data_IF_891936134909
#
_entry.id   IF_891936134909
#
_cell.length_a   1.000
_cell.length_b   1.000
_cell.length_c   1.000
_cell.angle_alpha   90.00
_cell.angle_beta   90.00
_cell.angle_gamma   90.00
#
_symmetry.space_group_name_H-M   'P 1'
#
loop_
_entity.id
_entity.type
_entity.pdbx_description
1 polymer ?
#
# COMPACT_ATOMS: atom_id res chain seq x y z
N UNK A 1 118.63 12.69 -100.53
CA UNK A 1 117.27 12.23 -100.87
C UNK A 1 116.21 12.61 -99.89
N UNK A 2 115.10 13.35 -99.50
CA UNK A 2 114.39 13.00 -98.50
C UNK A 2 113.37 11.70 -98.97
N UNK A 3 112.44 11.58 -97.99
CA UNK A 3 111.84 10.43 -97.39
C UNK A 3 110.89 11.37 -95.96
N UNK A 4 109.80 11.45 -96.84
CA UNK A 4 108.49 11.90 -95.74
C UNK A 4 107.33 11.10 -95.45
N UNK A 5 107.40 11.05 -94.27
CA UNK A 5 106.18 9.74 -94.66
C UNK A 5 105.11 9.94 -93.37
N UNK A 6 103.76 10.77 -93.44
CA UNK A 6 102.79 10.96 -92.48
C UNK A 6 101.97 9.82 -92.26
N UNK A 7 101.68 9.65 -90.87
CA UNK A 7 100.28 8.95 -90.55
C UNK A 7 100.51 8.69 -88.45
N UNK A 8 99.41 9.23 -87.64
CA UNK A 8 98.23 9.17 -87.94
C UNK A 8 97.53 8.92 -86.09
N UNK A 9 96.98 9.94 -85.75
CA UNK A 9 96.97 10.11 -84.11
C UNK A 9 95.35 9.22 -84.01
N UNK A 10 96.00 7.91 -83.31
CA UNK A 10 94.29 7.07 -82.66
C UNK A 10 94.58 6.96 -80.84
N UNK A 11 95.12 7.87 -80.06
CA UNK A 11 95.17 7.50 -78.57
C UNK A 11 94.01 8.45 -77.77
N UNK A 12 92.65 8.44 -78.33
CA UNK A 12 91.70 9.40 -77.35
C UNK A 12 90.17 7.98 -76.90
N UNK A 13 90.21 6.95 -77.11
CA UNK A 13 89.16 6.25 -77.18
C UNK A 13 88.66 5.68 -75.79
N UNK A 14 89.61 5.05 -75.74
CA UNK A 14 89.68 4.42 -74.58
C UNK A 14 89.55 4.95 -72.97
N UNK A 15 90.03 6.03 -72.32
CA UNK A 15 89.82 6.68 -70.99
C UNK A 15 88.30 6.76 -71.00
N UNK A 16 87.81 7.27 -72.16
CA UNK A 16 85.78 7.51 -72.31
C UNK A 16 85.35 6.16 -71.90
N UNK A 17 85.71 5.42 -72.02
CA UNK A 17 84.74 3.68 -71.87
C UNK A 17 84.62 3.26 -70.55
N UNK A 18 85.97 3.79 -70.32
CA UNK A 18 86.57 3.85 -68.36
C UNK A 18 85.74 4.69 -67.40
N UNK A 19 85.66 6.04 -67.85
CA UNK A 19 84.69 7.11 -67.33
C UNK A 19 83.23 6.84 -67.42
N UNK A 20 82.50 6.46 -68.24
CA UNK A 20 81.21 5.70 -68.74
C UNK A 20 80.80 4.50 -67.79
N UNK A 21 81.80 3.40 -67.44
CA UNK A 21 81.29 2.34 -66.44
C UNK A 21 80.89 2.68 -65.29
N UNK A 22 82.28 3.73 -64.60
CA UNK A 22 82.59 4.45 -63.50
C UNK A 22 81.32 5.42 -63.66
N UNK A 23 80.99 6.09 -63.87
CA UNK A 23 79.40 6.86 -63.80
C UNK A 23 78.56 5.90 -63.73
N UNK A 24 78.07 4.29 -64.76
CA UNK A 24 76.86 3.63 -64.42
C UNK A 24 76.89 3.09 -63.24
N UNK A 25 78.05 3.08 -62.77
CA UNK A 25 78.56 2.28 -61.42
C UNK A 25 78.13 3.16 -60.09
N UNK A 26 78.62 4.94 -60.21
CA UNK A 26 78.33 5.92 -59.48
C UNK A 26 76.64 5.76 -59.43
N UNK A 27 76.30 5.84 -61.08
CA UNK A 27 74.77 5.91 -60.60
C UNK A 27 73.73 4.78 -60.19
N UNK A 28 74.08 3.94 -60.44
CA UNK A 28 73.49 2.33 -59.73
C UNK A 28 73.50 2.54 -58.47
N UNK A 29 74.84 2.78 -57.83
CA UNK A 29 75.04 2.96 -56.16
C UNK A 29 73.70 3.99 -55.80
N UNK A 30 74.15 5.53 -56.38
CA UNK A 30 73.07 6.48 -55.82
C UNK A 30 71.39 5.84 -55.95
N UNK A 31 71.00 5.30 -56.70
CA UNK A 31 69.54 4.52 -56.98
C UNK A 31 69.54 3.67 -56.11
N UNK A 32 70.69 2.69 -55.16
CA UNK A 32 70.30 1.86 -54.81
C UNK A 32 70.44 2.21 -53.17
N UNK A 33 70.63 3.55 -52.92
CA UNK A 33 71.05 3.97 -51.66
C UNK A 33 69.87 5.01 -51.66
N UNK A 34 69.13 5.48 -52.42
CA UNK A 34 67.83 6.24 -52.91
C UNK A 34 66.85 5.23 -52.35
N UNK A 35 67.06 3.71 -52.84
CA UNK A 35 65.98 2.86 -52.55
C UNK A 35 66.19 2.02 -50.67
N UNK A 36 67.08 2.03 -50.90
CA UNK A 36 67.89 1.19 -49.24
C UNK A 36 66.93 2.81 -48.58
N UNK A 37 67.16 3.72 -48.41
CA UNK A 37 66.76 4.93 -47.72
C UNK A 37 65.58 5.05 -47.69
N UNK A 38 64.71 5.15 -49.01
CA UNK A 38 62.93 5.15 -48.64
C UNK A 38 62.58 3.95 -48.15
N UNK A 39 63.08 3.04 -48.55
CA UNK A 39 62.47 1.60 -48.04
C UNK A 39 62.65 1.95 -46.40
N UNK A 40 63.93 2.20 -45.51
CA UNK A 40 64.00 3.07 -44.05
C UNK A 40 63.30 3.84 -43.64
N UNK A 41 62.78 4.64 -44.17
CA UNK A 41 62.23 5.75 -43.66
C UNK A 41 60.73 5.15 -44.52
N UNK A 42 60.35 4.44 -45.15
CA UNK A 42 58.64 3.83 -44.73
C UNK A 42 58.85 2.60 -43.76
N UNK A 43 59.61 2.02 -43.65
CA UNK A 43 59.52 1.22 -42.41
C UNK A 43 59.39 1.49 -40.89
N UNK A 44 60.24 2.74 -40.73
CA UNK A 44 59.96 3.26 -39.35
C UNK A 44 58.88 4.10 -39.77
N UNK A 45 58.36 4.59 -40.69
CA UNK A 45 57.01 5.44 -40.48
C UNK A 45 55.84 4.51 -40.47
N UNK A 46 55.52 3.43 -40.88
CA UNK A 46 54.83 2.45 -40.94
C UNK A 46 54.77 1.78 -39.30
N UNK A 47 55.94 1.56 -38.93
CA UNK A 47 56.21 0.82 -37.61
C UNK A 47 55.77 1.54 -36.19
N UNK A 48 55.68 3.45 -36.77
CA UNK A 48 55.44 4.17 -35.91
C UNK A 48 53.46 4.10 -35.94
N UNK A 49 53.18 4.16 -37.59
CA UNK A 49 51.93 4.18 -37.48
C UNK A 49 50.88 3.17 -37.10
N UNK A 50 51.80 1.48 -37.20
CA UNK A 50 51.15 0.68 -36.57
C UNK A 50 51.32 0.48 -34.79
N UNK A 51 52.64 1.09 -34.37
CA UNK A 51 52.28 1.41 -32.72
C UNK A 51 51.72 2.35 -32.29
N UNK A 52 51.14 3.27 -32.97
CA UNK A 52 49.96 4.39 -32.44
C UNK A 52 48.60 3.61 -32.79
N UNK A 53 48.53 2.83 -33.51
CA UNK A 53 46.97 2.19 -33.52
C UNK A 53 46.78 0.95 -32.38
N UNK A 54 48.19 0.16 -31.90
CA UNK A 54 48.33 -0.51 -30.98
C UNK A 54 47.56 0.18 -29.70
N UNK A 55 48.73 1.35 -29.44
CA UNK A 55 48.69 1.85 -28.18
C UNK A 55 47.14 3.05 -27.88
N UNK A 56 46.82 3.24 -29.30
CA UNK A 56 44.93 3.49 -29.34
C UNK A 56 44.44 2.72 -28.86
N UNK A 57 44.11 1.37 -29.23
CA UNK A 57 43.35 0.12 -28.80
C UNK A 57 43.36 -0.36 -27.75
N UNK A 58 45.05 -0.25 -27.01
CA UNK A 58 45.26 -0.46 -25.71
C UNK A 58 44.98 0.41 -24.41
N UNK A 59 44.62 1.90 -24.69
CA UNK A 59 43.94 2.72 -24.41
C UNK A 59 42.69 2.69 -24.52
N UNK A 60 41.80 2.14 -25.38
CA UNK A 60 40.35 1.64 -25.81
C UNK A 60 39.80 0.99 -24.67
N UNK A 61 40.78 -0.33 -24.75
CA UNK A 61 40.60 -1.52 -23.47
C UNK A 61 40.92 -1.32 -22.33
N UNK A 62 41.02 0.04 -21.89
CA UNK A 62 41.96 0.20 -20.76
C UNK A 62 40.53 0.95 -20.26
N UNK A 63 40.00 1.86 -21.44
CA UNK A 63 38.55 2.82 -21.04
C UNK A 63 37.61 2.17 -20.57
N UNK A 64 37.44 1.09 -21.58
CA UNK A 64 36.58 -0.09 -21.45
C UNK A 64 36.68 -0.96 -20.05
N UNK A 65 37.89 -1.27 -19.69
CA UNK A 65 37.68 -1.75 -18.35
C UNK A 65 37.44 -1.21 -16.81
N UNK A 66 37.64 0.10 -17.26
CA UNK A 66 37.51 0.73 -16.11
C UNK A 66 35.94 1.38 -16.07
N UNK A 67 35.06 1.53 -17.12
CA UNK A 67 33.75 1.34 -16.93
C UNK A 67 33.11 0.34 -17.01
N UNK A 68 33.24 -0.63 -17.38
CA UNK A 68 32.72 -1.98 -16.68
C UNK A 68 33.02 -2.06 -14.75
N UNK A 69 34.26 -1.58 -14.67
CA UNK A 69 34.64 -1.86 -13.21
C UNK A 69 33.72 -0.67 -12.45
N UNK A 70 33.53 0.23 -13.15
CA UNK A 70 32.87 1.53 -12.51
C UNK A 70 31.09 1.02 -12.46
N UNK A 71 30.58 0.63 -13.49
CA UNK A 71 29.35 -0.07 -13.44
C UNK A 71 29.17 -1.02 -12.69
N UNK A 72 29.72 -1.89 -12.19
CA UNK A 72 29.86 -2.80 -11.35
C UNK A 72 29.84 -2.73 -9.90
N UNK A 73 29.99 -1.52 -9.74
CA UNK A 73 30.19 -0.73 -8.26
C UNK A 73 29.05 -0.15 -8.18
N UNK A 74 28.67 1.13 -9.00
CA UNK A 74 27.22 1.35 -8.80
C UNK A 74 26.38 0.07 -8.58
N UNK A 75 26.06 -1.06 -9.90
CA UNK A 75 25.23 -2.00 -9.32
C UNK A 75 25.17 -2.49 -8.26
N UNK A 76 26.43 -2.74 -7.29
CA UNK A 76 26.62 -3.63 -6.20
C UNK A 76 26.02 -2.66 -5.16
N UNK A 77 25.97 -1.61 -5.02
CA UNK A 77 25.59 -0.25 -4.15
C UNK A 77 24.25 -0.42 -4.20
N UNK A 78 23.19 -0.27 -5.77
CA UNK A 78 22.16 -0.33 -5.92
C UNK A 78 21.69 -1.54 -5.03
N UNK A 79 22.06 -3.04 -5.37
CA UNK A 79 21.47 -3.73 -5.02
C UNK A 79 21.63 -4.23 -3.27
N UNK A 80 22.51 -3.64 -2.76
CA UNK A 80 22.91 -2.99 -1.53
C UNK A 80 21.80 -2.41 -0.85
N UNK A 81 21.25 -1.22 -1.35
CA UNK A 81 20.62 -0.50 -1.10
C UNK A 81 19.11 -1.07 -1.12
N UNK A 82 18.89 -1.70 -2.44
CA UNK A 82 17.70 -2.78 -2.35
C UNK A 82 17.52 -3.72 -1.38
N UNK A 83 18.27 -4.25 -0.77
CA UNK A 83 18.21 -5.53 0.01
C UNK A 83 17.92 -4.80 1.79
N UNK A 84 18.48 -3.47 2.00
CA UNK A 84 18.61 -2.83 3.15
C UNK A 84 16.62 -2.58 2.72
N UNK A 85 16.28 -2.02 1.85
CA UNK A 85 14.73 -1.29 1.89
C UNK A 85 14.06 -2.57 2.37
N UNK A 86 14.43 -4.24 1.44
CA UNK A 86 13.30 -5.01 1.65
C UNK A 86 13.49 -5.42 3.03
N UNK A 87 14.57 -5.24 3.82
CA UNK A 87 14.90 -5.48 5.21
C UNK A 87 13.65 -4.50 6.09
N UNK A 88 13.90 -3.17 5.34
CA UNK A 88 12.68 -2.56 6.02
C UNK A 88 11.42 -2.42 6.24
N UNK A 89 11.00 -3.05 5.11
CA UNK A 89 9.69 -3.50 4.62
C UNK A 89 9.37 -4.48 5.44
N UNK A 90 10.66 -5.40 5.23
CA UNK A 90 10.20 -6.44 6.41
C UNK A 90 9.65 -6.56 7.90
N UNK A 91 10.54 -5.56 8.33
CA UNK A 91 10.33 -5.11 9.78
C UNK A 91 8.86 -4.19 9.79
N UNK A 92 8.96 -3.30 8.58
CA UNK A 92 7.21 -3.03 8.82
C UNK A 92 6.00 -3.43 9.12
N UNK A 93 6.29 -4.39 7.98
CA UNK A 93 4.83 -5.87 7.69
C UNK A 93 4.92 -6.52 9.13
N UNK A 94 5.96 -6.85 9.66
CA UNK A 94 6.08 -7.70 10.73
C UNK A 94 5.69 -6.38 12.38
N UNK A 95 5.80 -5.35 12.41
CA UNK A 95 4.98 -4.37 13.17
C UNK A 95 3.39 -4.09 12.76
N UNK A 96 3.35 -4.15 11.82
CA UNK A 96 1.50 -4.36 11.49
C UNK A 96 1.16 -5.45 11.97
N UNK A 97 1.79 -7.04 11.62
CA UNK A 97 1.22 -8.00 12.38
C UNK A 97 1.23 -8.05 14.03
N UNK A 98 2.12 -7.40 14.72
CA UNK A 98 1.69 -7.14 16.29
C UNK A 98 0.63 -6.30 16.69
N UNK A 99 0.20 -5.44 15.74
CA UNK A 99 -0.42 -4.46 16.07
C UNK A 99 -2.23 -5.03 15.95
N UNK A 100 -2.13 -6.01 14.88
CA UNK A 100 -3.17 -6.84 14.55
C UNK A 100 -3.34 -8.04 15.36
N UNK A 101 -2.18 -8.85 16.00
CA UNK A 101 -2.69 -9.20 17.00
C UNK A 101 -3.65 -8.85 18.13
N UNK A 102 -2.63 -7.66 18.69
CA UNK A 102 -3.12 -7.07 20.11
C UNK A 102 -4.80 -6.69 19.39
N UNK A 103 -4.98 -6.00 18.38
CA UNK A 103 -6.12 -5.55 18.03
C UNK A 103 -7.17 -6.45 18.10
N UNK A 104 -6.97 -8.03 17.34
CA UNK A 104 -7.83 -8.86 17.55
C UNK A 104 -8.38 -9.87 19.09
N UNK A 105 -6.91 -9.97 19.84
CA UNK A 105 -7.11 -10.08 21.34
C UNK A 105 -7.88 -9.45 21.84
N UNK A 106 -7.72 -7.95 21.41
CA UNK A 106 -8.37 -7.18 22.46
C UNK A 106 -10.02 -7.14 21.85
N UNK A 107 -10.60 -7.48 21.02
CA UNK A 107 -11.80 -7.81 20.49
C UNK A 107 -12.05 -9.19 20.80
N UNK A 108 -11.56 -10.20 21.61
CA UNK A 108 -11.92 -11.54 22.21
C UNK A 108 -12.11 -12.56 20.73
N UNK A 109 -11.62 -12.29 20.02
CA UNK A 109 -11.59 -13.14 18.51
C UNK A 109 -10.83 -14.41 19.04
N UNK A 110 -11.43 -15.52 18.77
CA UNK A 110 -10.99 -17.26 18.98
C UNK A 110 -9.58 -16.93 18.11
N UNK A 111 -8.31 -17.28 18.92
CA UNK A 111 -7.01 -17.83 18.46
C UNK A 111 -6.73 -18.39 17.49
N UNK A 112 -7.73 -19.63 17.01
CA UNK A 112 -7.97 -20.15 16.17
C UNK A 112 -8.12 -20.01 14.76
N UNK A 113 -8.44 -18.96 14.29
CA UNK A 113 -8.69 -18.49 13.31
C UNK A 113 -7.62 -17.35 12.73
N UNK A 114 -7.10 -16.98 13.11
CA UNK A 114 -6.23 -15.39 13.16
C UNK A 114 -5.14 -16.18 13.33
N UNK A 115 -4.04 -16.83 12.98
CA UNK A 115 -2.58 -16.76 13.29
C UNK A 115 -1.90 -16.13 12.52
N UNK A 116 -1.79 -14.92 13.07
CA UNK A 116 -0.70 -14.09 12.43
C UNK A 116 0.64 -14.23 12.29
N UNK A 117 0.73 -15.46 13.17
CA UNK A 117 2.52 -15.56 13.81
C UNK A 117 2.60 -17.05 12.72
N UNK A 118 2.54 -17.15 11.67
CA UNK A 118 3.58 -18.12 10.65
C UNK A 118 4.63 -17.68 11.02
N UNK A 119 5.53 -18.39 11.56
CA UNK A 119 6.74 -17.93 11.69
C UNK A 119 7.64 -17.31 10.46
N UNK A 120 8.33 -16.02 11.25
CA UNK A 120 9.55 -15.86 10.52
C UNK A 120 10.39 -14.64 11.80
N UNK A 121 11.26 -15.28 12.18
CA UNK A 121 11.83 -14.59 13.38
C UNK A 121 13.41 -14.75 12.20
N UNK A 122 13.39 -13.56 11.85
CA UNK A 122 14.51 -13.27 10.64
C UNK A 122 15.85 -12.47 11.98
N UNK A 123 16.74 -13.32 11.98
CA UNK A 123 18.24 -13.18 13.22
C UNK A 123 19.22 -13.65 12.90
N UNK A 124 20.18 -12.87 12.38
CA UNK A 124 21.21 -13.24 12.70
C UNK A 124 22.96 -12.30 12.57
N UNK A 125 23.72 -12.86 13.17
CA UNK A 125 24.74 -11.83 13.14
C UNK A 125 25.22 -11.06 12.18
N UNK A 126 25.94 -10.58 11.70
CA UNK A 126 26.82 -9.76 10.60
C UNK A 126 27.90 -10.25 10.09
N UNK A 127 28.03 -11.49 9.23
CA UNK A 127 29.39 -11.75 9.41
C UNK A 127 30.54 -10.82 8.91
N UNK A 128 31.06 -10.07 9.22
CA UNK A 128 32.07 -9.19 8.42
C UNK A 128 33.02 -9.39 7.60
N UNK A 129 33.01 -10.71 7.20
CA UNK A 129 34.36 -10.78 6.31
C UNK A 129 33.93 -11.82 4.99
N UNK A 130 32.41 -11.71 4.87
CA UNK A 130 31.99 -12.32 3.73
C UNK A 130 32.37 -11.18 2.63
N UNK A 131 32.58 -11.11 1.73
CA UNK A 131 32.41 -10.21 0.03
C UNK A 131 30.82 -10.48 -0.01
N UNK A 132 29.66 -10.13 0.56
CA UNK A 132 28.40 -10.10 -0.12
C UNK A 132 28.22 -9.44 -1.33
N UNK A 133 28.75 -10.19 -2.62
CA UNK A 133 27.59 -10.22 -3.56
C UNK A 133 26.65 -10.44 -3.07
N UNK A 134 25.58 -9.57 -3.22
CA UNK A 134 24.00 -10.28 -2.58
C UNK A 134 23.75 -10.89 -3.92
N UNK A 135 23.57 -11.88 -4.22
CA UNK A 135 23.14 -12.38 -5.11
C UNK A 135 22.08 -12.00 -5.76
N UNK A 136 21.75 -10.84 -6.85
CA UNK A 136 20.53 -11.07 -7.43
C UNK A 136 19.53 -11.90 -7.76
N UNK A 137 20.01 -13.08 -8.16
CA UNK A 137 19.23 -14.07 -7.89
C UNK A 137 18.12 -14.38 -6.59
N UNK A 138 19.42 -14.65 -5.88
CA UNK A 138 18.43 -14.48 -3.77
C UNK A 138 17.90 -13.68 -3.89
N UNK A 139 17.95 -12.40 -3.96
CA UNK A 139 17.49 -10.84 -3.63
C UNK A 139 16.22 -11.75 -4.48
N UNK A 140 15.52 -11.70 -5.45
CA UNK A 140 14.69 -11.90 -6.14
C UNK A 140 13.52 -12.68 -5.60
N UNK A 141 14.37 -14.19 -5.37
CA UNK A 141 13.50 -14.71 -4.56
C UNK A 141 13.15 -14.44 -3.17
N UNK A 142 13.82 -13.57 -2.78
CA UNK A 142 13.22 -13.25 -1.53
C UNK A 142 12.14 -11.99 -1.52
N UNK A 143 12.52 -11.36 -2.56
CA UNK A 143 11.11 -10.41 -2.83
C UNK A 143 10.11 -10.94 -3.13
N UNK A 144 10.34 -12.38 -4.14
CA UNK A 144 9.14 -13.11 -4.48
C UNK A 144 8.08 -13.87 -3.07
N UNK A 145 9.30 -14.17 -2.65
CA UNK A 145 8.44 -14.38 -0.80
C UNK A 145 7.88 -13.62 0.08
N UNK A 146 8.54 -12.16 -0.01
CA UNK A 146 8.32 -11.10 0.62
C UNK A 146 6.76 -10.50 0.13
N UNK A 147 6.35 -11.02 -1.21
CA UNK A 147 5.30 -10.50 -2.22
C UNK A 147 4.07 -11.13 -1.78
N UNK A 148 4.17 -12.31 -1.42
CA UNK A 148 3.05 -13.75 -1.01
C UNK A 148 2.85 -13.71 -0.14
N UNK A 149 3.91 -13.00 1.16
CA UNK A 149 4.01 -12.61 2.56
C UNK A 149 2.83 -11.69 2.68
N UNK A 150 3.44 -10.58 2.23
CA UNK A 150 2.31 -9.16 2.05
C UNK A 150 0.69 -9.02 1.72
N UNK A 151 0.71 -10.26 0.88
CA UNK A 151 -0.68 -10.28 0.47
C UNK A 151 -1.50 -11.37 0.73
N UNK A 152 -1.06 -12.29 1.37
CA UNK A 152 -1.18 -12.72 2.94
C UNK A 152 -1.52 -12.11 3.52
N UNK A 153 -1.05 -11.49 4.12
CA UNK A 153 -1.33 -10.42 5.44
C UNK A 153 -2.41 -9.58 5.16
N UNK A 154 -1.88 -8.41 3.80
CA UNK A 154 -2.87 -8.12 3.70
C UNK A 154 -4.77 -8.71 3.42
N UNK A 155 -4.57 -9.92 3.09
CA UNK A 155 -6.03 -10.82 2.67
C UNK A 155 -6.20 -10.65 4.70
N UNK A 156 -5.84 -10.98 5.65
CA UNK A 156 -6.11 -10.84 6.74
C UNK A 156 -6.21 -10.19 7.42
N UNK A 157 -6.22 -9.18 7.47
CA UNK A 157 -6.03 -7.34 7.76
C UNK A 157 -7.46 -7.37 7.29
N UNK A 158 -7.82 -7.87 5.92
CA UNK A 158 -9.11 -7.26 5.15
C UNK A 158 -10.27 -8.03 6.19
N UNK A 159 -10.35 -9.38 7.04
CA UNK A 159 -11.02 -10.08 7.81
C UNK A 159 -11.17 -9.64 8.49
N UNK A 160 -10.18 -9.47 9.56
CA UNK A 160 -9.99 -9.09 10.72
C UNK A 160 -10.79 -7.55 10.55
N UNK A 161 -10.69 -6.72 9.48
CA UNK A 161 -11.47 -5.61 10.03
C UNK A 161 -13.10 -5.46 9.73
N UNK A 162 -13.21 -6.64 8.95
CA UNK A 162 -14.68 -6.54 8.37
C UNK A 162 -15.53 -7.41 9.58
N UNK A 163 -14.85 -8.36 10.81
CA UNK A 163 -15.07 -8.91 12.04
C UNK A 163 -15.20 -7.65 12.86
N UNK A 164 -14.26 -6.58 12.84
CA UNK A 164 -14.34 -5.94 13.89
C UNK A 164 -15.62 -5.12 13.83
N UNK A 165 -15.52 -4.27 13.04
CA UNK A 165 -16.84 -3.81 11.83
C UNK A 165 -18.11 -4.31 12.11
N UNK A 166 -18.19 -5.43 12.05
CA UNK A 166 -19.51 -6.35 12.50
C UNK A 166 -19.45 -6.18 14.11
N UNK A 167 -18.91 -6.78 14.79
CA UNK A 167 -18.74 -6.69 15.80
C UNK A 167 -19.15 -5.54 16.92
N UNK A 168 -18.89 -4.03 16.47
CA UNK A 168 -18.88 -3.35 16.88
C UNK A 168 -20.41 -2.42 16.34
N UNK A 169 -20.66 -2.89 15.45
CA UNK A 169 -22.04 -3.05 14.96
C UNK A 169 -23.12 -3.62 15.79
N UNK A 170 -22.89 -4.96 16.23
CA UNK A 170 -23.49 -5.68 16.91
C UNK A 170 -23.70 -5.35 18.11
N UNK A 171 -22.73 -4.91 19.09
CA UNK A 171 -22.94 -4.68 20.50
C UNK A 171 -23.52 -3.11 20.33
N UNK A 172 -23.31 -2.07 19.66
CA UNK A 172 -24.03 -0.71 19.48
C UNK A 172 -25.62 -0.90 18.78
N UNK A 173 -26.07 -2.02 18.22
CA UNK A 173 -26.95 -2.46 17.71
C UNK A 173 -28.07 -3.27 18.80
N UNK A 174 -27.21 -3.51 19.91
CA UNK A 174 -27.94 -4.11 21.46
C UNK A 174 -28.98 -3.14 22.07
N UNK A 175 -30.18 -3.40 21.71
CA UNK A 175 -31.05 -2.58 23.20
C UNK A 175 -30.56 -3.09 24.02
N UNK A 176 -30.39 -1.53 25.06
CA UNK A 176 -30.12 -1.26 26.43
C UNK A 176 -30.45 -0.20 27.19
N UNK A 177 -30.81 -0.37 28.10
CA UNK A 177 -31.47 0.93 28.95
C UNK A 177 -32.84 1.36 28.74
N UNK A 178 -32.91 2.41 29.82
CA UNK A 178 -34.04 3.47 29.25
C UNK A 178 -33.85 4.30 28.01
N UNK A 179 -35.45 5.03 27.94
CA UNK A 179 -35.37 5.49 26.62
C UNK A 179 -35.39 6.86 26.89
N UNK A 180 -35.83 7.27 28.23
CA UNK A 180 -35.18 8.39 29.13
C UNK A 180 -34.57 8.20 29.77
N UNK A 181 -33.47 9.03 30.53
CA UNK A 181 -32.59 8.92 31.33
C UNK A 181 -32.43 10.25 32.88
N UNK A 182 -33.29 10.97 31.86
CA UNK A 182 -33.31 12.25 32.88
C UNK A 182 -33.94 12.13 33.92
N UNK A 183 -33.60 12.54 35.31
CA UNK A 183 -34.08 12.29 36.70
C UNK A 183 -35.49 13.11 36.79
N UNK A 184 -36.23 12.00 37.53
CA UNK A 184 -37.67 12.46 37.54
C UNK A 184 -39.07 11.72 36.55
N UNK A 185 -38.32 11.02 35.78
CA UNK A 185 -38.82 10.21 34.67
C UNK A 185 -39.20 8.73 35.27
N UNK A 186 -40.38 8.37 35.55
CA UNK A 186 -40.51 6.88 35.97
C UNK A 186 -41.57 5.73 35.48
N UNK A 187 -41.61 4.34 35.19
CA UNK A 187 -42.12 3.69 34.53
C UNK A 187 -44.00 4.06 35.21
N UNK A 188 -44.68 4.48 33.69
CA UNK A 188 -45.87 4.78 34.41
C UNK A 188 -46.90 3.47 34.23
N UNK A 189 -46.61 2.55 32.95
CA UNK A 189 -47.56 2.11 32.65
C UNK A 189 -46.43 0.68 31.74
N UNK A 190 -46.61 -0.44 32.23
CA UNK A 190 -45.95 -1.98 32.14
C UNK A 190 -46.77 -2.27 30.51
N UNK A 191 -45.89 -3.20 30.23
CA UNK A 191 -46.74 -4.35 29.06
C UNK A 191 -47.90 -5.10 29.12
N UNK A 192 -48.58 -5.32 28.70
CA UNK A 192 -49.38 -6.32 28.58
C UNK A 192 -51.11 -5.80 28.68
N UNK A 193 -51.91 -6.96 29.64
CA UNK A 193 -53.47 -6.51 29.14
C UNK A 193 -53.84 -5.64 30.31
N UNK A 194 -54.20 -4.28 29.82
CA UNK A 194 -54.59 -3.44 31.09
C UNK A 194 -55.97 -2.43 30.75
N UNK A 195 -56.72 -1.74 31.29
CA UNK A 195 -57.88 -1.17 31.10
C UNK A 195 -57.19 0.24 30.60
N UNK A 196 -57.76 0.47 29.48
CA UNK A 196 -57.83 1.53 28.15
C UNK A 196 -57.91 3.07 28.97
N UNK A 197 -57.31 3.38 29.07
CA UNK A 197 -57.39 4.83 29.95
C UNK A 197 -58.48 6.02 29.12
N UNK A 198 -58.96 5.43 28.22
CA UNK A 198 -60.22 6.35 27.37
C UNK A 198 -61.19 5.82 27.51
N UNK A 199 -61.20 4.66 27.14
CA UNK A 199 -62.56 4.02 27.01
C UNK A 199 -62.83 2.72 27.84
N UNK A 200 -62.56 2.37 28.87
CA UNK A 200 -62.04 1.98 30.46
C UNK A 200 -62.85 0.47 29.95
N UNK A 201 -62.10 -0.19 28.80
CA UNK A 201 -62.46 -1.56 28.35
C UNK A 201 -61.00 -1.84 28.24
N UNK A 202 -60.74 -3.45 28.60
CA UNK A 202 -59.56 -4.24 28.36
C UNK A 202 -58.98 -4.01 27.32
N UNK A 203 -57.77 -3.67 27.10
CA UNK A 203 -56.82 -3.66 26.16
C UNK A 203 -55.22 -4.20 26.16
N UNK A 204 -55.07 -4.54 25.09
CA UNK A 204 -53.27 -5.10 25.42
C UNK A 204 -52.39 -4.01 25.13
N UNK A 205 -51.81 -3.69 25.80
CA UNK A 205 -50.85 -2.62 25.78
C UNK A 205 -49.43 -3.08 25.19
N UNK A 206 -49.24 -2.78 23.80
CA UNK A 206 -48.16 -3.32 23.06
C UNK A 206 -46.63 -2.55 23.37
N UNK A 207 -46.28 -2.22 24.01
CA UNK A 207 -45.15 -1.03 24.40
C UNK A 207 -44.99 -1.32 26.27
N UNK A 208 -44.04 0.18 26.84
CA UNK A 208 -44.04 0.06 27.92
C UNK A 208 -44.62 1.89 27.69
N UNK A 209 -44.57 2.60 29.06
CA UNK A 209 -44.68 3.90 28.88
C UNK A 209 -43.61 4.47 30.16
N UNK A 210 -42.78 5.31 29.90
CA UNK A 210 -42.15 6.39 30.71
C UNK A 210 -43.08 7.50 31.16
N UNK A 211 -43.57 7.92 32.20
CA UNK A 211 -43.89 9.33 32.19
C UNK A 211 -42.97 9.98 32.22
N UNK A 212 -43.06 11.43 32.49
CA UNK A 212 -41.78 12.37 32.56
C UNK A 212 -42.54 13.88 32.22
N UNK A 213 -41.55 15.11 32.48
CA UNK A 213 -41.44 15.92 32.28
C UNK A 213 -41.90 16.28 30.70
N UNK A 214 -42.72 17.22 30.20
CA UNK A 214 -42.80 17.89 28.86
C UNK A 214 -41.49 18.45 28.51
N UNK A 215 -40.75 18.30 27.76
CA UNK A 215 -39.71 18.82 26.77
C UNK A 215 -38.35 18.04 27.54
N UNK A 216 -38.84 16.47 28.19
CA UNK A 216 -37.75 15.85 28.13
C UNK A 216 -36.95 14.88 26.89
N UNK A 217 -35.56 14.67 26.46
CA UNK A 217 -35.05 14.46 25.93
C UNK A 217 -35.45 12.02 25.96
N UNK A 218 -35.83 11.99 24.49
CA UNK A 218 -35.80 10.77 24.25
C UNK A 218 -34.79 10.65 23.63
N UNK A 219 -34.40 9.46 24.01
CA UNK A 219 -32.69 9.25 23.31
C UNK A 219 -33.09 7.37 22.32
N UNK A 220 -32.24 7.45 21.47
CA UNK A 220 -32.35 5.62 20.85
C UNK A 220 -31.33 4.40 22.34
N UNK A 221 -32.22 3.57 22.12
CA UNK A 221 -31.62 2.48 22.73
C UNK A 221 -30.78 1.70 23.16
N UNK A 222 -30.20 1.75 21.30
CA UNK A 222 -29.51 1.09 20.38
C UNK A 222 -29.16 1.42 18.93
N UNK A 223 -27.60 1.69 18.57
CA UNK A 223 -27.48 2.11 17.21
C UNK A 223 -28.51 1.63 16.32
N UNK A 224 -28.88 2.40 15.27
CA UNK A 224 -29.64 1.58 14.26
C UNK A 224 -29.69 2.86 12.91
N UNK A 225 -30.47 2.80 11.94
CA UNK A 225 -31.19 3.42 10.82
C UNK A 225 -32.55 3.61 11.42
N UNK A 226 -32.89 5.23 11.50
CA UNK A 226 -34.67 5.46 11.33
C UNK A 226 -35.48 5.21 10.54
N UNK A 227 -36.45 4.25 10.73
CA UNK A 227 -36.64 4.00 9.15
C UNK A 227 -38.27 3.99 9.38
N UNK A 228 -38.72 5.25 10.08
CA UNK A 228 -39.97 5.96 10.06
C UNK A 228 -39.48 7.06 10.93
N UNK A 229 -39.68 8.42 10.62
CA UNK A 229 -40.31 9.60 11.78
C UNK A 229 -41.38 10.42 10.84
N UNK A 230 -42.30 10.58 12.10
CA UNK A 230 -43.20 11.33 11.60
C UNK A 230 -44.62 11.15 11.92
N UNK A 231 -45.79 11.40 11.59
CA UNK A 231 -47.04 11.78 12.42
C UNK A 231 -47.64 10.00 12.18
N UNK A 232 -47.96 9.08 13.12
CA UNK A 232 -48.57 8.05 12.64
C UNK A 232 -49.83 7.61 13.52
N UNK A 233 -51.19 7.31 13.28
CA UNK A 233 -52.09 7.06 13.45
C UNK A 233 -52.44 6.12 15.14
N UNK A 234 -53.11 6.61 16.19
CA UNK A 234 -52.59 6.28 17.56
C UNK A 234 -51.32 6.63 18.43
N UNK A 235 -50.46 6.64 17.61
CA UNK A 235 -49.02 6.86 18.20
C UNK A 235 -48.83 8.69 18.12
N UNK A 236 -49.25 9.60 17.46
CA UNK A 236 -49.09 11.27 17.24
C UNK A 236 -47.49 10.97 16.45
N UNK A 237 -46.52 11.75 16.94
CA UNK A 237 -45.30 11.38 16.26
C UNK A 237 -44.52 10.37 16.83
N UNK A 238 -44.28 10.20 15.91
CA UNK A 238 -43.55 8.56 15.80
C UNK A 238 -42.08 8.51 15.20
N UNK A 239 -41.05 7.96 15.91
CA UNK A 239 -39.63 7.63 15.42
C UNK A 239 -39.81 5.76 15.42
N UNK A 240 -39.14 5.19 14.51
CA UNK A 240 -38.91 3.53 14.70
C UNK A 240 -37.77 3.51 13.82
N UNK A 241 -36.95 2.70 14.66
CA UNK A 241 -35.13 2.73 14.42
C UNK A 241 -35.02 1.24 13.93
N UNK A 242 -34.94 0.71 13.24
CA UNK A 242 -34.14 -1.03 13.08
C UNK A 242 -32.63 -0.56 13.63
N UNK A 243 -32.81 -1.70 14.34
CA UNK A 243 -31.15 -2.22 14.71
C UNK A 243 -30.59 -3.16 14.30
N UNK A 244 -31.31 -3.79 12.91
CA UNK A 244 -30.47 -4.85 12.62
C UNK A 244 -31.10 -5.98 13.03
N UNK A 245 -30.56 -7.58 12.50
CA UNK A 245 -30.78 -8.95 13.26
C UNK A 245 -32.40 -8.90 13.89
N UNK A 246 -33.10 -8.19 12.84
CA UNK A 246 -34.71 -8.23 13.00
C UNK A 246 -35.24 -7.42 14.42
N UNK A 247 -34.53 -6.86 14.96
CA UNK A 247 -35.06 -6.07 16.30
C UNK A 247 -35.52 -4.43 15.22
N UNK A 248 -36.21 -3.73 16.16
CA UNK A 248 -36.62 -2.36 15.85
C UNK A 248 -37.25 -2.01 16.91
N UNK A 249 -36.69 -0.79 17.49
CA UNK A 249 -37.80 0.07 18.19
C UNK A 249 -38.61 1.50 18.07
N UNK A 250 -39.95 1.60 18.93
CA UNK A 250 -40.55 2.93 18.66
C UNK A 250 -40.49 3.27 20.02
N UNK A 251 -40.38 4.82 19.46
CA UNK A 251 -41.23 6.00 20.57
C UNK A 251 -41.94 7.28 19.95
N UNK A 252 -43.05 7.06 20.88
CA UNK A 252 -44.12 7.99 20.11
C UNK A 252 -44.48 8.82 21.28
N UNK A 253 -45.53 9.39 20.85
CA UNK A 253 -46.06 10.50 21.61
C UNK A 253 -45.37 11.82 21.90
N UNK A 254 -44.16 12.30 20.73
CA UNK A 254 -43.01 12.80 21.22
C UNK A 254 -43.78 14.17 20.97
N UNK A 255 -43.37 15.46 20.70
CA UNK A 255 -43.86 16.30 21.42
C UNK A 255 -42.83 17.16 19.81
N UNK A 256 -41.84 17.03 19.48
CA UNK A 256 -40.64 17.32 18.09
C UNK A 256 -40.12 16.25 17.90
N UNK A 257 -39.91 15.80 16.82
CA UNK A 257 -38.86 14.76 16.33
C UNK A 257 -37.32 15.41 15.78
N UNK A 258 -36.40 15.04 16.18
CA UNK A 258 -35.03 15.35 16.00
C UNK A 258 -33.99 15.08 15.08
N UNK A 259 -34.90 13.95 14.13
CA UNK A 259 -33.90 13.15 13.35
C UNK A 259 -34.63 12.72 12.26
N UNK A 260 -34.60 12.34 11.34
CA UNK A 260 -35.43 11.97 9.50
C UNK A 260 -35.36 10.77 9.31
N UNK A 261 -35.88 10.10 8.54
CA UNK A 261 -36.04 9.24 8.13
C UNK A 261 -34.90 8.81 7.07
N UNK A 262 -34.08 7.53 7.38
CA UNK A 262 -32.54 7.54 6.80
C UNK A 262 -31.74 7.67 7.80
N UNK A 263 -31.64 8.13 8.33
CA UNK A 263 -31.21 8.64 9.43
C UNK A 263 -30.23 7.87 10.06
N UNK A 264 -29.07 7.69 10.53
CA UNK A 264 -28.17 6.46 11.17
C UNK A 264 -28.42 7.26 12.76
N UNK A 265 -28.56 6.79 13.49
CA UNK A 265 -28.22 7.25 14.85
C UNK A 265 -27.79 5.84 15.59
N UNK A 266 -26.98 6.83 17.02
CA UNK A 266 -25.94 5.94 17.88
C UNK A 266 -26.78 5.56 19.08
N UNK A 267 -26.50 5.00 20.07
CA UNK A 267 -27.20 4.18 21.31
C UNK A 267 -26.95 5.42 21.76
N UNK A 268 -27.78 6.28 22.48
CA UNK A 268 -27.93 7.39 23.97
C UNK A 268 -28.13 8.35 23.27
N UNK A 269 -28.51 8.70 21.82
CA UNK A 269 -28.44 9.59 21.12
C UNK A 269 -29.62 10.08 21.30
N UNK A 270 -29.76 11.78 21.42
CA UNK A 270 -31.08 12.71 21.76
C UNK A 270 -32.25 12.39 20.30
N UNK A 271 -32.93 12.06 20.09
CA UNK A 271 -33.54 11.74 18.99
C UNK A 271 -35.30 11.91 19.04
N UNK A 272 -35.54 12.24 19.63
CA UNK A 272 -36.64 13.28 19.69
C UNK A 272 -36.65 13.81 21.20
N UNK A 273 -37.67 14.51 21.14
CA UNK A 273 -38.42 15.76 22.49
C UNK A 273 -39.77 15.03 23.14
N UNK A 274 -39.82 14.22 24.50
CA UNK A 274 -41.02 14.50 25.18
C UNK A 274 -41.96 14.99 25.03
N UNK A 275 -43.36 14.77 24.63
CA UNK A 275 -44.54 15.17 24.64
C UNK A 275 -45.93 14.30 24.86
N UNK A 276 -46.89 14.60 24.39
CA UNK A 276 -48.35 14.59 24.77
C UNK A 276 -48.67 14.14 23.40
N UNK A 277 -48.46 14.36 22.07
CA UNK A 277 -49.13 14.07 20.55
C UNK A 277 -49.59 12.51 20.66
N UNK A 278 -50.56 12.71 19.53
CA UNK A 278 -51.70 11.52 19.17
C UNK A 278 -52.41 11.28 20.06
N UNK A 279 -53.13 10.08 20.68
CA UNK A 279 -53.32 9.45 21.71
C UNK A 279 -53.05 9.14 22.91
N UNK A 280 -52.64 10.14 23.71
CA UNK A 280 -52.27 10.62 25.06
C UNK A 280 -52.91 11.49 26.19
N UNK A 281 -53.06 10.81 27.56
CA UNK A 281 -53.19 11.26 28.66
C UNK A 281 -52.50 12.72 29.26
N UNK A 282 -51.27 12.52 28.84
CA UNK A 282 -50.09 13.81 29.20
C UNK A 282 -48.74 13.09 28.79
N UNK A 283 -47.84 14.21 29.30
CA UNK A 283 -46.23 13.62 28.97
C UNK A 283 -45.89 12.42 29.05
N UNK A 284 -45.74 11.73 28.24
CA UNK A 284 -44.67 10.29 28.23
C UNK A 284 -44.12 10.11 27.35
N UNK A 285 -43.35 8.90 27.21
CA UNK A 285 -42.73 8.10 25.71
C UNK A 285 -43.41 6.68 25.86
N UNK A 286 -44.30 6.50 25.36
CA UNK A 286 -44.50 4.92 24.33
C UNK A 286 -43.64 4.28 24.03
N UNK A 287 -43.07 3.60 24.80
CA UNK A 287 -41.66 2.59 23.49
C UNK A 287 -42.23 1.06 23.61
N UNK A 288 -42.29 0.66 22.48
CA UNK A 288 -42.25 -0.68 21.66
C UNK A 288 -40.84 -1.24 21.41
N UNK A 289 -40.40 -2.92 21.74
CA UNK A 289 -39.80 -3.78 20.96
C UNK A 289 -40.21 -4.32 19.78
N UNK A 290 -39.49 -4.42 18.89
CA UNK A 290 -40.12 -5.26 17.66
C UNK A 290 -39.03 -6.36 17.54
N UNK A 291 -38.99 -8.20 17.62
CA UNK A 291 -38.59 -8.69 17.08
C UNK A 291 -38.86 -9.42 15.88
N UNK A 292 -38.56 -9.51 15.02
CA UNK A 292 -38.83 -10.06 13.34
C UNK A 292 -40.42 -9.53 13.01
N UNK A 293 -41.06 -7.90 13.23
CA UNK A 293 -41.87 -7.67 13.02
C UNK A 293 -42.87 -7.63 14.13
N UNK A 294 -42.59 -8.60 15.25
CA UNK A 294 -43.69 -8.79 16.40
C UNK A 294 -43.72 -8.02 17.29
N UNK A 295 -44.21 -7.26 17.81
CA UNK A 295 -43.99 -6.87 19.28
C UNK A 295 -43.87 -7.66 20.49
N UNK A 296 -42.45 -7.02 21.27
CA UNK A 296 -42.54 -8.37 22.40
C UNK A 296 -42.46 -7.27 23.59
N UNK A 297 -42.31 -8.13 24.95
CA UNK A 297 -42.46 -6.89 26.31
C UNK A 297 -41.22 -6.53 26.32
N UNK A 298 -40.67 -4.90 26.11
CA UNK A 298 -39.58 -4.35 26.73
C UNK A 298 -38.94 -4.74 27.84
N UNK A 299 -39.12 -4.61 28.72
CA UNK A 299 -38.75 -5.32 30.18
C UNK A 299 -37.46 -5.46 30.05
N UNK A 300 -37.27 -6.39 29.12
CA UNK A 300 -36.13 -7.25 29.19
C UNK A 300 -34.88 -6.09 28.47
N UNK A 301 -35.11 -5.49 27.93
CA UNK A 301 -34.50 -4.68 27.04
C UNK A 301 -33.86 -3.54 27.96
N UNK A 302 -34.57 -2.95 28.93
CA UNK A 302 -34.67 -2.13 29.68
C UNK A 302 -33.65 -1.81 30.65
N UNK A 303 -33.91 -3.03 31.45
CA UNK A 303 -33.09 -3.36 32.36
C UNK A 303 -32.14 -4.44 32.57
N UNK A 304 -31.78 -4.50 31.29
CA UNK A 304 -30.42 -5.11 30.45
C UNK A 304 -28.98 -4.05 31.41
#
# INVERSE_FOLDING_TARGET
>A
MSVTVTYSNSKHTYSKLFNLYLLIFAFIAVIAVSIASSWFLYSNYSSQAIQLKIAKAQQKYQQQAEQVLSLRQETDLKIAVFASKVGMLQAEVNRLSLLSDELAKNANLTRGEFDFIGKTAIGGPIDTDSSYAVDLQTLLEEMDLLSLEVNNRTHQLSLLETMLLNHNITDEAVLSGRPVIQRGSWLSSPYGVRKDPFTGRATMHKGIDFAGDNGMDIIATGAGVVTWSGKRSGYGLLIEINHGNGLSSRYGHSKELLVTEGDVVGKGQTIAIMGSSGRSTGPHVHYEVLKSGRQVDPKRYVYR
#
